data_IF_949704863046
#
_entry.id   IF_949704863046
#
_cell.length_a   1.000
_cell.length_b   1.000
_cell.length_c   1.000
_cell.angle_alpha   90.00
_cell.angle_beta   90.00
_cell.angle_gamma   90.00
#
_symmetry.space_group_name_H-M   'P 1'
#
loop_
_entity.id
_entity.type
_entity.pdbx_description
1 polymer ?
#
# COMPACT_ATOMS: atom_id res chain seq x y z
N UNK A 1 -8.95 28.96 17.74
CA UNK A 1 -7.87 30.04 17.29
C UNK A 1 -6.62 29.67 17.31
N UNK A 2 -5.69 29.52 18.51
CA UNK A 2 -4.38 28.88 18.68
C UNK A 2 -3.82 27.79 18.09
N UNK A 3 -4.86 26.83 17.37
CA UNK A 3 -4.19 25.73 17.02
C UNK A 3 -4.25 25.89 14.99
N UNK A 4 -5.06 27.13 14.89
CA UNK A 4 -4.77 27.55 13.58
C UNK A 4 -4.01 27.16 12.05
N UNK A 5 -4.37 26.76 11.53
CA UNK A 5 -3.31 26.23 10.05
C UNK A 5 -1.93 25.11 10.94
N UNK A 6 -2.58 24.52 12.18
CA UNK A 6 -1.34 23.48 12.49
C UNK A 6 -2.67 21.55 12.00
N UNK A 7 -1.66 20.80 11.92
CA UNK A 7 -1.73 19.77 12.08
C UNK A 7 -3.12 19.30 12.67
N UNK A 8 -3.09 19.70 13.96
CA UNK A 8 -4.01 19.41 15.07
C UNK A 8 -5.39 20.00 14.81
N UNK A 9 -5.57 21.33 14.40
CA UNK A 9 -6.69 21.18 13.61
C UNK A 9 -7.13 20.86 12.63
N UNK A 10 -6.46 20.24 12.03
CA UNK A 10 -7.21 19.32 10.94
C UNK A 10 -7.16 18.29 11.42
N UNK A 11 -6.68 17.36 12.20
CA UNK A 11 -6.81 16.32 12.95
C UNK A 11 -8.33 16.46 13.83
N UNK A 12 -8.53 17.42 14.53
CA UNK A 12 -9.75 17.18 15.40
C UNK A 12 -10.80 17.36 14.22
N UNK A 13 -11.06 18.38 13.13
CA UNK A 13 -11.72 18.42 11.92
C UNK A 13 -12.39 17.24 11.30
N UNK A 14 -11.06 16.48 10.95
CA UNK A 14 -10.96 14.89 10.67
C UNK A 14 -11.99 14.10 11.87
N UNK A 15 -12.11 14.26 12.76
CA UNK A 15 -12.46 13.27 14.01
C UNK A 15 -14.09 13.94 14.03
N UNK A 16 -14.03 15.56 14.11
CA UNK A 16 -15.80 16.18 13.68
C UNK A 16 -16.63 15.49 12.46
N UNK A 17 -15.69 15.76 11.43
CA UNK A 17 -16.31 15.01 10.33
C UNK A 17 -16.30 13.40 10.21
N UNK A 18 -15.84 12.74 11.06
CA UNK A 18 -16.33 11.33 11.73
C UNK A 18 -17.49 10.85 12.25
N UNK A 19 -18.01 12.46 13.16
CA UNK A 19 -19.07 11.94 14.07
C UNK A 19 -20.27 13.20 12.91
N UNK A 20 -20.14 14.02 12.03
CA UNK A 20 -21.04 14.34 11.74
C UNK A 20 -21.58 13.39 10.02
N UNK A 21 -20.59 12.86 9.77
CA UNK A 21 -21.00 11.78 8.59
C UNK A 21 -22.01 10.36 9.36
N UNK A 22 -21.31 10.16 10.46
CA UNK A 22 -22.49 9.47 11.34
C UNK A 22 -23.53 9.71 11.91
N UNK A 23 -23.58 10.71 12.26
CA UNK A 23 -24.90 11.56 12.26
C UNK A 23 -25.72 11.62 11.18
N UNK A 24 -24.94 11.70 9.98
CA UNK A 24 -25.66 12.41 9.06
C UNK A 24 -25.89 13.35 8.63
N UNK A 25 -25.34 14.32 9.59
CA UNK A 25 -25.81 15.68 9.79
C UNK A 25 -24.90 16.59 8.31
N UNK A 26 -25.50 16.73 6.99
CA UNK A 26 -24.74 17.05 5.67
C UNK A 26 -24.63 18.31 5.77
N UNK A 27 -25.22 18.92 6.30
CA UNK A 27 -25.42 20.82 6.60
C UNK A 27 -23.77 21.20 7.46
N UNK A 28 -23.55 20.51 8.23
CA UNK A 28 -22.19 20.86 9.00
C UNK A 28 -21.17 20.00 8.06
N UNK A 29 -21.24 19.08 7.89
CA UNK A 29 -20.14 18.38 7.02
C UNK A 29 -20.14 18.32 5.69
N UNK A 30 -20.96 19.77 4.92
CA UNK A 30 -20.44 20.29 4.22
C UNK A 30 -20.26 21.42 3.99
N UNK A 31 -20.10 22.19 5.32
CA UNK A 31 -19.43 23.50 5.48
C UNK A 31 -17.64 23.25 6.34
N UNK A 32 -17.82 21.86 6.50
CA UNK A 32 -16.31 21.58 7.56
C UNK A 32 -15.37 20.83 6.42
N UNK A 33 -16.08 19.82 5.37
CA UNK A 33 -15.60 19.08 4.37
C UNK A 33 -14.62 19.92 3.96
N UNK A 34 -14.17 21.09 2.87
CA UNK A 34 -13.65 22.05 2.13
C UNK A 34 -12.44 22.79 3.21
N UNK A 35 -12.53 22.20 3.97
CA UNK A 35 -11.23 22.88 5.37
C UNK A 35 -10.93 21.36 5.93
N UNK A 36 -11.01 20.43 5.47
CA UNK A 36 -10.32 19.37 5.75
C UNK A 36 -9.09 19.15 4.41
N UNK A 37 -7.59 19.34 5.46
CA UNK A 37 -6.63 19.76 4.77
C UNK A 37 -6.04 18.37 4.26
N UNK A 38 -6.06 17.66 4.89
CA UNK A 38 -5.62 16.05 4.79
C UNK A 38 -6.41 15.12 3.50
N UNK A 39 -7.05 15.37 3.99
CA UNK A 39 -8.33 14.65 3.09
C UNK A 39 -7.71 13.18 2.46
N UNK A 40 -6.89 12.60 3.78
CA UNK A 40 -6.04 11.10 3.59
C UNK A 40 -7.15 10.20 4.40
N UNK A 41 -7.78 10.28 5.24
CA UNK A 41 -9.30 9.71 6.28
C UNK A 41 -10.42 8.63 5.06
N UNK A 42 -10.08 7.52 4.74
CA UNK A 42 -10.88 6.70 3.66
C UNK A 42 -12.20 6.30 4.04
N UNK A 43 -12.03 7.11 5.60
CA UNK A 43 -14.11 6.87 6.00
C UNK A 43 -14.40 8.26 5.85
N UNK A 44 -13.75 9.47 6.12
CA UNK A 44 -14.46 10.49 5.82
C UNK A 44 -14.65 10.67 3.99
N UNK A 45 -14.14 10.15 3.58
CA UNK A 45 -14.01 10.15 1.93
C UNK A 45 -15.73 9.07 1.82
N UNK A 46 -15.94 7.80 2.40
CA UNK A 46 -16.94 7.13 2.03
C UNK A 46 -18.27 7.88 2.75
N UNK A 47 -17.75 8.29 3.93
CA UNK A 47 -19.09 9.57 3.64
C UNK A 47 -19.64 10.48 2.74
N UNK A 48 -18.75 11.06 2.34
CA UNK A 48 -18.66 12.15 1.27
C UNK A 48 -19.51 11.47 0.03
N UNK A 49 -18.84 10.19 -0.83
CA UNK A 49 -19.87 9.69 -1.01
C UNK A 49 -20.74 9.38 -1.16
N UNK A 50 -21.08 8.70 -0.06
CA UNK A 50 -22.89 8.65 0.61
C UNK A 50 -23.51 9.96 0.76
N UNK A 51 -22.66 11.01 1.35
CA UNK A 51 -23.74 11.92 1.00
C UNK A 51 -23.78 12.89 -0.42
N UNK A 52 -23.07 12.29 -1.23
CA UNK A 52 -23.52 12.97 -2.75
C UNK A 52 -24.06 12.12 -3.30
N UNK A 53 -24.42 10.63 -3.54
CA UNK A 53 -25.26 9.98 -3.17
C UNK A 53 -26.79 10.23 -3.06
N UNK A 54 -27.02 10.14 -1.85
CA UNK A 54 -27.91 10.67 -0.67
C UNK A 54 -28.55 11.78 -1.48
N UNK A 55 -27.64 12.86 -1.99
CA UNK A 55 -28.24 14.27 -2.31
C UNK A 55 -28.40 14.53 -3.83
N UNK A 56 -28.15 13.53 -4.62
CA UNK A 56 -27.89 13.29 -5.91
C UNK A 56 -27.48 14.56 -6.59
N UNK A 57 -25.48 14.19 -5.46
CA UNK A 57 -24.93 15.17 -6.34
C UNK A 57 -23.96 14.36 -7.21
N UNK A 58 -23.77 13.15 -7.13
CA UNK A 58 -22.96 11.95 -7.84
C UNK A 58 -24.12 10.73 -8.32
N UNK A 59 -24.20 10.22 -9.60
CA UNK A 59 -25.02 9.23 -9.69
C UNK A 59 -24.52 7.97 -9.00
N UNK A 60 -25.31 7.01 -8.55
CA UNK A 60 -24.88 5.81 -7.77
C UNK A 60 -24.04 4.96 -8.11
N UNK A 61 -23.74 4.64 -9.73
CA UNK A 61 -23.09 4.11 -10.83
C UNK A 61 -21.52 4.71 -10.90
N UNK A 62 -21.21 6.04 -10.59
CA UNK A 62 -20.38 7.05 -10.60
C UNK A 62 -19.42 6.27 -8.93
N UNK A 63 -20.67 6.22 -8.27
CA UNK A 63 -19.41 6.51 -6.71
C UNK A 63 -19.18 4.59 -6.23
N UNK A 64 -19.96 3.65 -6.78
CA UNK A 64 -19.97 2.30 -6.78
C UNK A 64 -18.54 2.06 -6.46
N UNK A 65 -17.29 2.27 -8.04
CA UNK A 65 -15.98 2.05 -8.00
C UNK A 65 -15.40 2.62 -7.16
N UNK A 66 -15.50 4.14 -7.26
CA UNK A 66 -15.00 4.82 -5.75
C UNK A 66 -15.54 3.99 -4.36
N UNK A 67 -16.34 3.75 -3.95
CA UNK A 67 -16.94 3.06 -2.32
C UNK A 67 -16.04 1.77 -2.14
N UNK A 68 -16.03 1.20 -3.56
CA UNK A 68 -15.54 -0.70 -2.99
C UNK A 68 -14.27 -0.18 -3.18
N UNK A 69 -13.24 0.71 -3.79
CA UNK A 69 -12.14 0.86 -3.78
C UNK A 69 -11.70 1.46 -2.52
N UNK A 70 -11.98 2.33 -1.96
CA UNK A 70 -11.86 2.74 -0.26
C UNK A 70 -12.08 1.92 0.39
N UNK A 71 -13.37 1.12 0.68
CA UNK A 71 -13.57 0.12 1.15
C UNK A 71 -13.00 -0.99 1.33
N UNK A 72 -11.93 -1.49 0.06
CA UNK A 72 -11.18 -3.09 0.30
C UNK A 72 -10.17 -2.32 0.80
N UNK A 73 -9.66 -1.49 0.87
CA UNK A 73 -8.26 -0.91 1.17
C UNK A 73 -8.79 -0.66 2.72
N UNK A 74 -9.68 -0.37 3.30
CA UNK A 74 -9.68 -0.37 5.03
C UNK A 74 -9.15 -1.36 5.64
N UNK A 75 -8.19 -0.99 6.87
CA UNK A 75 -7.71 -1.97 7.42
C UNK A 75 -8.53 -2.70 8.20
N UNK A 76 -9.31 -1.96 8.91
CA UNK A 76 -9.93 -2.21 9.78
C UNK A 76 -11.65 -2.02 9.69
N UNK A 77 -12.51 -2.47 10.40
CA UNK A 77 -13.98 -2.19 10.56
C UNK A 77 -13.91 -0.92 10.72
N UNK A 78 -15.09 0.09 9.75
CA UNK A 78 -15.44 1.24 10.13
C UNK A 78 -16.72 1.56 9.93
N UNK A 79 -17.64 2.64 10.16
CA UNK A 79 -18.84 2.91 9.85
C UNK A 79 -18.84 3.71 8.73
N UNK A 80 -18.23 4.19 8.06
CA UNK A 80 -18.47 5.15 6.56
C UNK A 80 -18.27 4.49 5.51
N UNK A 81 -17.29 3.90 5.34
CA UNK A 81 -17.12 2.58 3.95
C UNK A 81 -17.80 1.99 4.16
N UNK A 82 -18.48 1.28 5.27
CA UNK A 82 -19.15 0.22 5.59
C UNK A 82 -20.98 0.88 5.26
N UNK A 83 -21.28 1.70 6.03
CA UNK A 83 -22.73 2.65 5.49
C UNK A 83 -22.68 3.26 3.78
N UNK A 84 -21.78 3.73 3.03
CA UNK A 84 -21.70 3.72 1.53
C UNK A 84 -21.66 2.45 0.98
N UNK A 85 -21.45 1.18 1.20
CA UNK A 85 -21.06 0.54 0.92
C UNK A 85 -22.74 -0.46 0.88
N UNK A 86 -23.43 -0.87 2.19
CA UNK A 86 -24.55 -0.92 2.22
C UNK A 86 -25.30 -0.27 1.23
N UNK A 87 -25.53 1.38 1.65
CA UNK A 87 -26.55 1.91 0.71
C UNK A 87 -26.20 1.57 -0.43
N UNK A 88 -25.36 1.28 -1.65
CA UNK A 88 -25.25 0.75 -2.60
C UNK A 88 -25.33 -0.68 -3.05
N UNK A 89 -25.17 -1.66 -2.53
CA UNK A 89 -25.54 -2.65 -2.62
C UNK A 89 -27.23 -3.10 -2.22
N UNK A 90 -27.87 -1.96 -1.27
CA UNK A 90 -29.13 -1.97 -0.94
C UNK A 90 -30.18 -1.88 -2.68
N UNK A 91 -29.60 -1.03 -3.39
CA UNK A 91 -29.84 0.11 -4.68
C UNK A 91 -29.43 -0.87 -6.26
N UNK A 92 -28.78 -1.97 -5.40
CA UNK A 92 -28.32 -2.96 -6.65
C UNK A 92 -27.11 -2.48 -7.72
N UNK A 93 -26.32 -0.79 -7.01
CA UNK A 93 -25.49 -0.41 -7.67
C UNK A 93 -24.09 -1.47 -7.35
N UNK A 94 -23.76 -1.58 -6.46
CA UNK A 94 -22.75 -2.56 -5.68
C UNK A 94 -23.47 -4.21 -5.49
N UNK A 95 -22.25 -5.12 -6.25
CA UNK A 95 -22.77 -6.15 -6.30
C UNK A 95 -22.59 -7.05 -4.91
N UNK A 96 -23.26 -8.19 -4.35
CA UNK A 96 -22.63 -8.75 -3.44
C UNK A 96 -21.44 -9.14 -3.46
N UNK A 97 -21.10 -9.48 -4.21
CA UNK A 97 -19.55 -9.90 -4.76
C UNK A 97 -18.57 -8.95 -4.27
N UNK A 98 -18.36 -7.94 -3.89
CA UNK A 98 -17.54 -6.70 -3.08
C UNK A 98 -17.74 -6.97 -2.13
N UNK A 99 -18.94 -7.61 -1.30
CA UNK A 99 -18.88 -7.74 0.35
C UNK A 99 -17.98 -9.04 0.39
N UNK A 100 -18.38 -10.12 -0.48
CA UNK A 100 -17.76 -11.30 -0.45
C UNK A 100 -15.98 -11.25 -0.41
N UNK A 101 -15.66 -10.25 -1.35
CA UNK A 101 -14.27 -10.10 -1.85
C UNK A 101 -13.84 -9.23 -0.80
N UNK A 102 -14.54 -8.53 0.19
CA UNK A 102 -14.13 -7.73 1.19
C UNK A 102 -13.65 -8.28 2.74
N UNK A 103 -14.94 -9.93 2.57
CA UNK A 103 -14.38 -10.65 3.58
C UNK A 103 -13.43 -11.81 3.30
N UNK A 104 -13.37 -12.33 2.34
CA UNK A 104 -12.29 -12.99 2.03
C UNK A 104 -10.99 -12.18 2.22
N UNK A 105 -10.49 -10.67 2.04
CA UNK A 105 -9.26 -9.87 2.23
C UNK A 105 -9.15 -9.96 3.61
N UNK A 106 -9.83 -10.27 4.52
CA UNK A 106 -9.96 -9.83 5.84
C UNK A 106 -9.93 -11.11 6.57
N UNK A 107 -10.25 -12.51 5.75
CA UNK A 107 -9.87 -13.66 6.78
C UNK A 107 -8.66 -14.02 6.40
N UNK A 108 -7.86 -13.70 5.09
CA UNK A 108 -6.40 -13.47 4.55
C UNK A 108 -5.57 -12.98 6.08
N UNK A 109 -6.62 -11.91 6.41
CA UNK A 109 -5.11 -10.75 6.85
C UNK A 109 -5.85 -11.31 8.83
N UNK A 110 -6.39 -12.06 8.72
CA UNK A 110 -6.78 -12.53 10.16
C UNK A 110 -7.47 -11.24 10.73
N UNK A 111 -8.70 -10.47 10.31
CA UNK A 111 -9.30 -9.50 10.45
C UNK A 111 -10.69 -9.91 10.48
N UNK A 112 -11.46 -10.73 11.12
CA UNK A 112 -12.55 -11.68 11.90
C UNK A 112 -13.38 -10.41 11.45
N UNK A 113 -13.34 -9.09 12.74
CA UNK A 113 -14.65 -8.41 12.41
C UNK A 113 -14.98 -7.61 11.17
N UNK A 114 -14.17 -7.73 10.58
CA UNK A 114 -13.94 -6.88 8.98
C UNK A 114 -14.87 -7.79 8.16
N UNK A 115 -14.82 -9.59 8.33
CA UNK A 115 -15.35 -10.09 7.47
C UNK A 115 -16.90 -10.19 8.18
N UNK A 116 -17.01 -10.49 9.46
CA UNK A 116 -18.31 -10.14 9.58
C UNK A 116 -19.00 -9.05 9.23
N UNK A 117 -18.46 -7.83 9.60
CA UNK A 117 -19.19 -6.72 9.41
C UNK A 117 -19.14 -6.40 7.69
N UNK A 118 -19.00 -7.42 6.85
CA UNK A 118 -18.86 -7.56 5.49
C UNK A 118 -19.95 -8.32 4.97
N UNK A 119 -19.95 -9.58 5.45
CA UNK A 119 -21.05 -10.57 5.58
C UNK A 119 -22.20 -10.07 5.98
N UNK A 120 -22.52 -9.72 7.24
CA UNK A 120 -23.63 -8.94 7.82
C UNK A 120 -24.20 -8.51 6.93
N UNK A 121 -23.61 -7.15 6.15
CA UNK A 121 -24.70 -6.68 4.86
C UNK A 121 -25.44 -7.34 3.95
N UNK A 122 -24.87 -8.50 3.77
CA UNK A 122 -25.82 -9.11 2.68
C UNK A 122 -27.10 -10.04 3.35
N UNK A 123 -26.43 -10.89 4.98
CA UNK A 123 -27.46 -11.80 5.78
C UNK A 123 -27.00 -11.24 6.84
N UNK A 124 -27.55 -10.40 8.14
CA UNK A 124 -27.07 -10.58 9.55
C UNK A 124 -27.14 -12.14 10.32
N UNK A 125 -27.98 -12.91 9.66
CA UNK A 125 -27.82 -14.42 10.05
C UNK A 125 -26.51 -15.04 10.13
N UNK A 126 -26.00 -15.40 8.65
CA UNK A 126 -24.74 -15.57 8.51
C UNK A 126 -23.31 -15.24 9.38
N UNK A 127 -23.38 -13.97 10.67
CA UNK A 127 -22.51 -13.42 11.46
C UNK A 127 -21.68 -14.48 12.37
N UNK A 128 -22.21 -15.43 13.39
CA UNK A 128 -22.15 -16.27 13.95
C UNK A 128 -21.34 -17.35 13.28
N UNK A 129 -21.69 -17.73 11.41
CA UNK A 129 -21.10 -18.91 10.98
C UNK A 129 -19.76 -18.20 10.82
N UNK A 130 -19.35 -16.45 10.50
CA UNK A 130 -18.43 -16.45 9.77
C UNK A 130 -17.58 -15.79 11.31
N UNK A 131 -17.94 -15.83 12.22
CA UNK A 131 -16.98 -16.15 13.63
C UNK A 131 -16.72 -17.51 13.88
N UNK A 132 -17.34 -18.46 13.46
CA UNK A 132 -16.79 -19.74 14.14
C UNK A 132 -15.51 -20.00 13.02
N UNK A 133 -16.06 -20.00 11.48
CA UNK A 133 -15.22 -20.08 10.52
C UNK A 133 -14.12 -19.03 11.05
N UNK A 134 -13.74 -18.09 11.38
CA UNK A 134 -12.69 -17.29 11.86
C UNK A 134 -12.09 -18.23 13.13
N UNK A 135 -12.62 -18.72 14.06
CA UNK A 135 -12.31 -19.40 14.92
C UNK A 135 -11.61 -20.89 14.45
N UNK A 136 -12.14 -21.59 14.11
CA UNK A 136 -11.94 -23.02 13.69
C UNK A 136 -12.35 -23.71 12.56
N UNK A 137 -11.83 -23.06 11.40
CA UNK A 137 -11.85 -23.24 9.85
C UNK A 137 -12.10 -24.89 9.68
N UNK A 138 -10.83 -25.50 9.93
CA UNK A 138 -10.55 -27.29 9.84
C UNK A 138 -11.88 -27.30 10.21
N UNK A 139 -12.82 -27.19 11.47
CA UNK A 139 -13.77 -27.66 12.32
C UNK A 139 -15.25 -27.53 11.22
N UNK A 140 -15.23 -26.11 10.53
CA UNK A 140 -16.30 -25.89 9.81
C UNK A 140 -16.23 -26.40 8.56
N UNK A 141 -15.14 -26.97 7.73
CA UNK A 141 -14.80 -27.87 6.56
C UNK A 141 -15.34 -29.37 6.73
N UNK A 142 -14.93 -29.71 8.13
CA UNK A 142 -15.32 -30.78 8.07
C UNK A 142 -16.58 -31.41 8.15
N UNK A 143 -17.29 -30.75 8.87
CA UNK A 143 -18.80 -30.67 9.25
C UNK A 143 -19.86 -30.44 7.81
N UNK A 144 -18.72 -29.50 6.95
CA UNK A 144 -19.64 -29.86 5.64
C UNK A 144 -19.08 -30.53 4.73
N UNK A 145 -20.74 -30.75 4.00
CA UNK A 145 -20.92 -32.27 3.30
C UNK A 145 -20.86 -31.14 1.90
N UNK A 146 -21.36 -30.55 1.56
CA UNK A 146 -21.61 -29.74 0.58
C UNK A 146 -21.62 -28.13 0.57
N UNK A 147 -21.70 -27.68 -0.76
CA UNK A 147 -21.72 -26.39 -0.73
C UNK A 147 -22.58 -25.94 -2.29
N UNK A 148 -23.71 -26.44 -2.49
CA UNK A 148 -24.30 -25.96 -3.40
C UNK A 148 -25.12 -24.76 -3.88
N UNK A 149 -25.34 -24.14 -2.40
CA UNK A 149 -25.98 -22.97 -2.83
C UNK A 149 -24.77 -21.94 -2.58
N UNK A 150 -24.84 -20.85 -3.31
CA UNK A 150 -23.92 -19.62 -3.60
C UNK A 150 -23.21 -18.77 -2.46
N UNK A 151 -24.22 -18.98 -1.28
CA UNK A 151 -23.80 -18.42 -0.34
C UNK A 151 -22.91 -19.45 0.98
N UNK A 152 -23.16 -20.63 0.52
CA UNK A 152 -22.29 -21.55 1.55
C UNK A 152 -21.50 -22.16 0.58
N UNK A 153 -21.13 -21.51 -0.92
CA UNK A 153 -20.38 -21.60 -1.40
C UNK A 153 -18.67 -20.80 -0.63
N UNK A 154 -19.48 -19.60 -0.64
CA UNK A 154 -18.90 -18.49 -0.17
C UNK A 154 -18.19 -18.40 0.93
N UNK A 155 -18.50 -18.96 2.04
CA UNK A 155 -18.85 -19.86 3.66
C UNK A 155 -17.65 -20.67 3.50
N UNK A 156 -17.65 -21.64 2.22
CA UNK A 156 -16.49 -22.82 2.28
C UNK A 156 -15.22 -21.76 1.62
N UNK A 157 -15.45 -20.90 1.11
CA UNK A 157 -14.27 -20.26 0.38
C UNK A 157 -13.39 -19.34 1.57
N UNK A 158 -14.07 -18.93 2.33
CA UNK A 158 -13.63 -17.94 3.76
C UNK A 158 -12.84 -18.91 4.51
N UNK A 159 -13.72 -20.27 4.87
CA UNK A 159 -12.91 -21.29 5.55
C UNK A 159 -11.97 -21.43 5.20
N UNK A 160 -11.78 -22.00 3.65
CA UNK A 160 -10.25 -22.37 3.16
C UNK A 160 -9.45 -21.50 3.10
N UNK A 161 -9.52 -19.86 3.00
CA UNK A 161 -8.84 -18.58 2.91
C UNK A 161 -8.33 -18.24 3.88
N UNK A 162 -9.15 -19.00 5.40
CA UNK A 162 -8.71 -18.62 6.75
C UNK A 162 -8.13 -19.73 6.89
N UNK A 163 -7.97 -20.83 6.70
CA UNK A 163 -7.13 -22.36 7.02
C UNK A 163 -5.87 -22.34 6.13
N UNK A 164 -6.21 -21.11 4.73
CA UNK A 164 -4.50 -20.85 4.48
C UNK A 164 -3.97 -20.37 4.80
N UNK A 165 -4.46 -19.34 5.53
CA UNK A 165 -3.74 -18.03 6.09
C UNK A 165 -2.85 -18.60 7.37
N UNK A 166 -2.85 -20.04 8.30
CA UNK A 166 -2.89 -20.80 9.53
C UNK A 166 -1.67 -21.88 8.45
N UNK A 167 -2.29 -22.54 8.10
CA UNK A 167 -1.80 -23.40 7.10
C UNK A 167 -1.93 -23.90 6.12
N UNK A 168 -0.85 -23.80 5.42
CA UNK A 168 -1.25 -23.58 3.31
C UNK A 168 -1.13 -24.62 2.84
N UNK A 169 -0.51 -25.81 3.39
CA UNK A 169 -0.30 -27.22 3.34
C UNK A 169 -1.79 -27.82 3.29
N UNK A 170 -2.33 -27.82 5.07
CA UNK A 170 -3.76 -28.34 4.99
C UNK A 170 -4.76 -27.91 4.29
N UNK A 171 -4.38 -26.75 3.90
CA UNK A 171 -5.65 -25.58 3.31
C UNK A 171 -5.54 -26.27 1.32
N UNK A 172 -4.34 -26.71 1.02
CA UNK A 172 -4.30 -27.34 -0.61
C UNK A 172 -4.33 -28.88 -0.37
N UNK A 173 -4.40 -29.60 0.84
CA UNK A 173 -4.84 -30.90 0.80
C UNK A 173 -6.40 -30.76 0.81
N UNK A 174 -7.31 -29.76 1.10
CA UNK A 174 -8.65 -29.47 1.17
C UNK A 174 -8.93 -29.48 0.00
N UNK A 175 -8.28 -28.12 -0.69
CA UNK A 175 -8.89 -27.87 -2.02
C UNK A 175 -8.45 -29.04 -3.09
N UNK A 176 -8.16 -30.58 -2.99
CA UNK A 176 -7.92 -31.41 -3.80
C UNK A 176 -8.65 -32.19 -3.30
N UNK A 177 -9.69 -32.36 -2.49
CA UNK A 177 -10.91 -33.14 -2.23
C UNK A 177 -11.81 -32.90 -3.78
N UNK A 178 -12.54 -33.61 -4.09
CA UNK A 178 -13.39 -33.75 -5.43
C UNK A 178 -14.80 -33.04 -5.00
N UNK A 179 -15.20 -32.56 -3.34
CA UNK A 179 -16.39 -31.80 -3.04
C UNK A 179 -16.13 -30.33 -3.49
N UNK A 180 -14.88 -29.94 -3.24
CA UNK A 180 -14.69 -28.46 -3.42
C UNK A 180 -14.14 -28.41 -4.66
N UNK A 181 -13.59 -29.56 -5.88
CA UNK A 181 -12.93 -29.70 -6.89
C UNK A 181 -14.70 -28.92 -7.82
N UNK A 182 -15.33 -29.75 -7.39
CA UNK A 182 -16.95 -30.28 -8.21
C UNK A 182 -17.51 -29.09 -8.13
N UNK A 183 -17.86 -28.40 -6.30
CA UNK A 183 -18.87 -27.39 -6.49
C UNK A 183 -18.68 -25.74 -6.13
N UNK A 184 -17.39 -25.93 -6.18
CA UNK A 184 -17.42 -24.00 -6.26
C UNK A 184 -16.87 -23.64 -7.72
N UNK A 185 -16.98 -22.33 -7.64
CA UNK A 185 -16.81 -21.88 -8.70
C UNK A 185 -15.18 -21.72 -9.50
N UNK A 186 -14.85 -21.17 -10.57
CA UNK A 186 -13.78 -21.13 -11.46
C UNK A 186 -13.00 -20.14 -10.44
N UNK A 187 -13.84 -19.11 -10.16
CA UNK A 187 -13.29 -17.98 -9.42
C UNK A 187 -13.02 -17.96 -8.10
N UNK A 188 -13.99 -18.57 -7.21
CA UNK A 188 -13.99 -19.06 -5.97
C UNK A 188 -12.32 -19.93 -5.54
N UNK A 189 -12.16 -21.13 -6.56
CA UNK A 189 -11.02 -21.50 -7.01
C UNK A 189 -9.73 -20.88 -6.80
N UNK A 190 -9.90 -20.02 -7.72
CA UNK A 190 -8.60 -19.62 -8.45
C UNK A 190 -8.33 -18.39 -7.43
N UNK A 191 -9.39 -17.85 -6.14
CA UNK A 191 -8.88 -16.63 -5.46
C UNK A 191 -7.99 -17.85 -4.15
N UNK A 192 -8.89 -18.94 -3.68
CA UNK A 192 -8.29 -19.56 -3.04
C UNK A 192 -6.70 -19.89 -3.16
N UNK A 193 -6.45 -20.65 -4.24
CA UNK A 193 -4.81 -21.37 -4.85
C UNK A 193 -4.37 -19.57 -4.55
N UNK A 194 -4.69 -18.42 -5.05
CA UNK A 194 -3.64 -17.17 -4.84
C UNK A 194 -3.79 -17.33 -3.42
N UNK A 195 -4.62 -17.38 -2.77
CA UNK A 195 -4.33 -17.28 -1.24
C UNK A 195 -3.25 -18.16 -0.93
N UNK A 196 -3.33 -19.64 -1.31
CA UNK A 196 -2.61 -20.85 -0.59
C UNK A 196 -1.05 -20.82 -1.41
N UNK A 197 -1.16 -20.11 -2.48
CA UNK A 197 0.35 -19.63 -3.22
C UNK A 197 0.66 -18.72 -2.50
N UNK A 198 0.23 -17.73 -2.55
CA UNK A 198 0.56 -16.23 -1.65
C UNK A 198 1.76 -16.90 0.01
N UNK A 199 0.58 -17.61 0.64
CA UNK A 199 1.09 -17.91 1.95
C UNK A 199 2.47 -19.00 1.74
N UNK A 200 2.15 -19.96 0.80
CA UNK A 200 3.51 -20.92 0.44
C UNK A 200 4.92 -19.85 0.22
N UNK A 201 4.79 -19.14 -0.91
CA UNK A 201 5.71 -18.31 -1.01
C UNK A 201 6.42 -17.55 -0.10
N UNK A 202 5.11 -16.90 0.81
CA UNK A 202 6.16 -15.92 1.84
C UNK A 202 6.75 -16.98 3.06
N UNK A 203 6.52 -18.59 3.06
CA UNK A 203 7.48 -19.13 3.56
C UNK A 203 8.35 -19.92 3.20
N UNK A 204 8.85 -19.50 1.82
CA UNK A 204 9.96 -19.29 0.79
C UNK A 204 9.57 -20.99 0.37
N UNK A 205 8.51 -21.85 0.56
CA UNK A 205 8.19 -22.98 -0.12
C UNK A 205 8.50 -23.14 -1.49
N UNK A 206 8.97 -24.19 -2.19
CA UNK A 206 9.37 -24.52 -2.93
C UNK A 206 7.37 -25.01 -4.45
N UNK A 207 6.65 -25.31 -3.22
CA UNK A 207 5.24 -25.27 -3.94
C UNK A 207 4.54 -24.89 -4.07
N UNK A 208 5.08 -23.45 -4.16
CA UNK A 208 4.20 -22.25 -4.41
C UNK A 208 4.00 -21.86 -5.95
N UNK A 209 4.70 -22.25 -6.81
CA UNK A 209 3.97 -22.00 -8.42
C UNK A 209 2.91 -22.79 -8.78
N UNK A 210 3.53 -24.17 -8.06
CA UNK A 210 2.24 -25.09 -8.02
C UNK A 210 0.86 -25.28 -7.93
N UNK A 211 1.04 -24.18 -6.38
CA UNK A 211 -0.30 -23.62 -6.25
C UNK A 211 -1.00 -23.15 -7.07
N UNK A 212 -0.34 -22.05 -7.54
CA UNK A 212 -0.56 -20.98 -8.28
C UNK A 212 -1.56 -21.11 -9.82
N UNK A 213 -0.72 -22.47 -10.27
CA UNK A 213 -0.79 -22.97 -11.12
C UNK A 213 -1.98 -23.56 -11.39
N UNK A 214 -2.95 -24.14 -10.22
CA UNK A 214 -4.28 -24.54 -9.87
C UNK A 214 -5.21 -23.50 -9.96
N UNK A 215 -5.20 -22.37 -10.40
CA UNK A 215 -5.93 -20.99 -10.42
C UNK A 215 -5.81 -20.77 -11.05
N UNK A 216 -6.71 -19.57 -11.88
CA UNK A 216 -6.40 -18.64 -13.02
C UNK A 216 -5.91 -17.08 -12.37
N UNK A 217 -4.92 -16.55 -13.11
CA UNK A 217 -4.50 -15.13 -12.89
C UNK A 217 -5.31 -14.22 -12.66
N UNK A 218 -6.51 -14.54 -13.26
CA UNK A 218 -7.24 -13.23 -14.33
C UNK A 218 -8.26 -13.26 -12.89
N UNK A 219 -8.78 -13.74 -12.09
CA UNK A 219 -9.34 -14.57 -11.02
C UNK A 219 -8.44 -13.86 -9.50
N UNK A 220 -7.22 -13.42 -9.80
CA UNK A 220 -6.57 -13.13 -8.22
C UNK A 220 -6.59 -11.94 -8.10
N UNK A 221 -6.38 -11.76 -6.73
CA UNK A 221 -6.09 -10.57 -6.68
C UNK A 221 -4.54 -9.84 -6.82
N UNK A 222 -4.37 -8.58 -7.08
CA UNK A 222 -2.93 -7.96 -7.53
C UNK A 222 -1.56 -8.69 -6.23
N UNK A 223 -2.11 -8.38 -5.19
CA UNK A 223 -1.60 -9.31 -4.12
C UNK A 223 -1.00 -10.42 -3.82
N UNK A 224 -1.87 -11.51 -4.77
CA UNK A 224 -1.41 -12.97 -5.14
C UNK A 224 -0.64 -13.09 -6.30
N UNK A 225 -0.81 -12.21 -7.39
CA UNK A 225 -0.03 -12.49 -8.79
C UNK A 225 1.03 -11.74 -8.71
N UNK A 226 1.68 -10.65 -7.54
CA UNK A 226 2.87 -9.63 -7.16
C UNK A 226 3.51 -11.14 -6.07
N UNK A 227 3.27 -12.37 -4.97
CA UNK A 227 3.90 -13.07 -4.76
C UNK A 227 4.07 -14.26 -5.90
N UNK A 228 2.86 -14.78 -6.88
CA UNK A 228 3.10 -15.60 -7.81
C UNK A 228 4.31 -14.98 -8.60
N UNK A 229 4.87 -13.45 -8.47
CA UNK A 229 5.84 -13.09 -9.93
C UNK A 229 6.78 -13.07 -8.79
N UNK A 230 7.38 -12.97 -7.52
CA UNK A 230 8.11 -13.39 -6.80
C UNK A 230 8.75 -14.73 -6.47
N UNK A 231 7.98 -15.33 -6.92
CA UNK A 231 8.32 -17.25 -6.68
C UNK A 231 8.96 -17.60 -8.12
N UNK A 232 8.05 -16.74 -8.84
CA UNK A 232 8.54 -16.94 -10.17
C UNK A 232 9.75 -16.73 -10.29
N UNK A 233 10.45 -15.58 -9.93
CA UNK A 233 11.12 -15.06 -9.85
C UNK A 233 12.74 -15.81 -9.22
N UNK A 234 12.43 -16.21 -8.16
CA UNK A 234 13.02 -17.04 -7.03
C UNK A 234 13.25 -18.42 -7.74
N UNK A 235 12.41 -18.82 -8.74
CA UNK A 235 12.69 -20.32 -9.54
C UNK A 235 12.83 -20.18 -10.46
N UNK A 236 13.50 -19.11 -11.21
CA UNK A 236 13.92 -18.45 -12.10
C UNK A 236 12.55 -18.92 -13.50
N UNK A 237 11.52 -19.33 -13.04
CA UNK A 237 10.46 -19.46 -14.45
C UNK A 237 9.62 -17.95 -14.78
N UNK A 238 10.62 -17.28 -15.76
CA UNK A 238 10.53 -16.29 -16.42
C UNK A 238 8.50 -16.62 -16.85
N UNK A 239 8.25 -16.95 -17.57
CA UNK A 239 6.84 -17.37 -17.85
C UNK A 239 6.13 -17.22 -16.88
N UNK A 240 6.04 -17.13 -15.94
CA UNK A 240 5.20 -17.65 -14.76
C UNK A 240 5.12 -15.81 -14.34
N UNK A 241 6.34 -15.16 -14.08
CA UNK A 241 6.67 -13.71 -13.79
C UNK A 241 6.14 -12.75 -14.87
N UNK A 242 6.00 -12.84 -16.01
CA UNK A 242 5.36 -12.28 -17.13
C UNK A 242 3.75 -12.29 -16.99
N UNK A 243 2.93 -13.61 -17.40
CA UNK A 243 1.82 -14.05 -16.65
C UNK A 243 1.04 -13.51 -15.78
N UNK A 244 1.59 -13.36 -14.14
CA UNK A 244 1.53 -12.77 -13.23
C UNK A 244 1.19 -10.85 -13.46
N UNK A 245 2.59 -10.56 -13.68
CA UNK A 245 2.21 -9.00 -14.30
C UNK A 245 1.45 -8.94 -15.21
N UNK A 246 0.77 -9.43 -16.24
CA UNK A 246 0.14 -9.02 -17.40
C UNK A 246 -1.44 -9.29 -16.85
N UNK A 247 -1.29 -10.17 -15.88
CA UNK A 247 -2.93 -10.21 -14.95
C UNK A 247 -3.04 -9.47 -14.38
N UNK A 248 -2.33 -8.36 -13.39
CA UNK A 248 -2.19 -7.41 -12.45
C UNK A 248 -3.12 -6.06 -12.78
N UNK A 249 -3.87 -5.20 -12.04
CA UNK A 249 -4.47 -4.27 -12.45
C UNK A 249 -3.69 -3.40 -13.51
N UNK A 250 -4.39 -2.60 -14.11
CA UNK A 250 -3.35 -1.44 -14.75
C UNK A 250 -2.77 -0.47 -13.75
N UNK A 251 -3.13 0.20 -12.54
CA UNK A 251 -2.26 0.53 -11.45
C UNK A 251 -0.98 -0.13 -11.23
N UNK A 252 -0.84 -1.29 -10.71
CA UNK A 252 -0.07 -2.14 -10.84
C UNK A 252 0.88 -2.74 -12.07
N UNK A 253 0.32 -2.82 -12.53
CA UNK A 253 1.41 -2.96 -14.09
C UNK A 253 2.01 -1.76 -14.45
N UNK A 254 1.63 -0.49 -14.04
CA UNK A 254 2.36 0.73 -14.58
C UNK A 254 3.89 1.11 -13.12
N UNK A 255 3.31 0.09 -12.15
CA UNK A 255 4.33 0.69 -10.99
C UNK A 255 6.10 0.21 -11.31
N UNK A 256 6.73 0.59 -11.32
CA UNK A 256 8.11 0.64 -12.13
C UNK A 256 9.16 -0.77 -11.56
N UNK A 257 8.11 -1.07 -10.23
CA UNK A 257 8.89 -3.05 -10.13
C UNK A 257 8.58 -3.63 -10.96
N UNK A 258 7.16 -3.59 -11.32
CA UNK A 258 6.64 -4.65 -12.41
C UNK A 258 7.06 -4.42 -13.85
N UNK A 259 7.03 -2.99 -13.79
CA UNK A 259 7.59 -3.27 -15.49
C UNK A 259 9.07 -3.60 -15.48
N UNK A 260 9.40 -3.47 -14.33
CA UNK A 260 11.19 -3.76 -14.78
C UNK A 260 11.20 -5.44 -15.04
N UNK A 261 10.33 -6.12 -13.86
CA UNK A 261 10.79 -7.52 -14.00
C UNK A 261 9.64 -8.11 -14.91
N UNK A 262 9.16 -7.52 -15.59
CA UNK A 262 8.33 -7.90 -16.85
C UNK A 262 9.18 -7.77 -17.74
N UNK A 263 9.97 -6.35 -18.19
CA UNK A 263 10.56 -6.68 -19.45
C UNK A 263 11.98 -7.39 -19.12
N UNK A 264 12.16 -7.68 -17.70
CA UNK A 264 13.46 -8.56 -17.85
C UNK A 264 12.66 -10.19 -18.08
N UNK A 265 12.13 -10.49 -17.71
CA UNK A 265 10.95 -12.00 -18.13
C UNK A 265 10.90 -11.93 -19.56
N UNK A 266 10.62 -11.05 -20.47
CA UNK A 266 10.79 -10.92 -21.99
C UNK A 266 12.14 -11.04 -22.57
N UNK A 267 13.00 -10.51 -21.52
CA UNK A 267 14.37 -11.06 -22.41
C UNK A 267 14.87 -12.36 -21.86
N UNK A 268 14.76 -13.03 -20.93
CA UNK A 268 14.75 -14.15 -20.35
C UNK A 268 14.28 -15.34 -21.11
N UNK A 269 13.09 -14.87 -21.57
CA UNK A 269 12.51 -16.02 -22.17
C UNK A 269 12.86 -16.15 -23.32
N UNK A 270 12.92 -17.64 -24.37
CA UNK A 270 13.58 -17.68 -25.54
C UNK A 270 12.42 -17.48 -26.40
N UNK A 271 11.96 -16.30 -27.20
CA UNK A 271 10.72 -16.30 -27.83
C UNK A 271 11.09 -16.29 -29.36
N UNK A 272 9.92 -16.96 -30.26
CA UNK A 272 9.99 -16.91 -31.77
C UNK A 272 11.02 -15.94 -32.46
N UNK A 273 10.39 -14.76 -32.42
CA UNK A 273 11.16 -13.39 -32.31
C UNK A 273 11.48 -12.75 -31.48
N UNK A 274 13.01 -13.11 -30.98
CA UNK A 274 14.14 -12.62 -30.39
C UNK A 274 14.28 -11.12 -30.66
N UNK A 275 14.31 -10.69 -31.77
CA UNK A 275 14.43 -9.00 -32.19
C UNK A 275 13.24 -8.46 -31.56
N UNK A 276 11.65 -8.66 -31.69
CA UNK A 276 10.45 -8.10 -31.39
C UNK A 276 10.70 -8.31 -29.49
N UNK A 277 10.81 -9.20 -29.49
CA UNK A 277 11.19 -9.44 -27.47
C UNK A 277 12.04 -8.22 -26.99
N UNK A 278 13.13 -7.90 -27.54
CA UNK A 278 14.39 -7.19 -27.18
C UNK A 278 13.81 -6.24 -27.56
N UNK A 279 13.14 -5.57 -28.44
CA UNK A 279 12.77 -4.15 -28.63
C UNK A 279 11.49 -3.37 -27.70
N UNK A 280 10.49 -5.19 -27.12
CA UNK A 280 9.40 -4.89 -26.33
C UNK A 280 10.30 -4.65 -24.65
N UNK A 281 10.80 -5.32 -24.47
CA UNK A 281 11.74 -4.92 -23.10
C UNK A 281 12.25 -3.91 -23.14
N UNK A 282 13.21 -3.40 -23.92
CA UNK A 282 14.23 -2.18 -24.26
C UNK A 282 12.77 -0.89 -23.57
N UNK A 283 11.66 -0.94 -25.16
CA UNK A 283 10.57 -0.17 -24.52
C UNK A 283 9.92 0.42 -22.97
N UNK A 284 9.93 -1.06 -22.63
CA UNK A 284 9.38 -1.16 -21.22
C UNK A 284 10.11 -0.46 -20.07
N UNK A 285 12.11 -0.63 -20.21
CA UNK A 285 12.72 -0.45 -19.64
C UNK A 285 12.50 1.53 -19.72
N UNK A 286 12.77 1.82 -21.30
CA UNK A 286 12.48 3.32 -21.71
C UNK A 286 11.65 4.04 -20.92
N UNK A 287 10.50 3.59 -20.28
CA UNK A 287 9.23 4.21 -19.81
C UNK A 287 9.41 4.23 -18.23
N UNK A 288 10.43 3.60 -17.63
CA UNK A 288 10.63 3.77 -16.15
C UNK A 288 11.85 4.16 -15.89
N UNK A 289 12.76 4.39 -16.94
CA UNK A 289 14.03 4.98 -16.61
C UNK A 289 14.70 6.39 -16.02
N UNK A 290 14.93 6.31 -14.72
CA UNK A 290 15.39 7.40 -14.20
C UNK A 290 16.10 7.27 -13.05
N UNK A 291 17.00 8.52 -12.33
CA UNK A 291 17.51 8.38 -11.50
C UNK A 291 16.86 8.52 -9.84
N UNK A 292 15.76 8.04 -10.29
CA UNK A 292 14.50 8.58 -8.79
C UNK A 292 14.88 7.24 -8.08
N UNK A 293 14.48 6.45 -7.99
CA UNK A 293 14.18 4.87 -7.31
C UNK A 293 15.12 3.85 -7.94
N UNK A 294 15.18 3.06 -7.36
CA UNK A 294 15.82 1.26 -7.78
C UNK A 294 15.63 0.95 -8.83
N UNK A 295 14.29 0.59 -9.19
CA UNK A 295 14.35 -0.36 -10.24
C UNK A 295 13.81 0.70 -11.73
N UNK A 296 14.14 1.72 -11.70
CA UNK A 296 14.44 3.20 -12.03
C UNK A 296 15.91 2.96 -12.79
N UNK A 297 16.72 3.05 -12.20
CA UNK A 297 18.21 2.88 -12.12
C UNK A 297 18.43 1.98 -12.68
N UNK A 298 17.69 0.62 -12.13
CA UNK A 298 18.57 -0.54 -12.92
C UNK A 298 17.82 -0.26 -14.11
N UNK A 299 16.73 0.02 -14.60
CA UNK A 299 16.27 0.19 -15.75
C UNK A 299 17.46 1.03 -16.92
N UNK A 300 17.97 1.95 -16.58
CA UNK A 300 19.60 2.65 -17.27
C UNK A 300 20.31 1.99 -17.24
N UNK A 301 20.83 1.12 -16.16
CA UNK A 301 21.94 0.19 -16.42
C UNK A 301 21.39 -0.99 -17.57
N UNK A 302 20.60 -1.74 -17.66
CA UNK A 302 20.18 -2.01 -18.95
C UNK A 302 19.32 -1.72 -20.24
N UNK A 303 19.62 -0.48 -20.31
CA UNK A 303 19.89 0.61 -21.19
C UNK A 303 21.26 0.67 -21.62
N UNK A 304 21.93 0.53 -20.85
CA UNK A 304 23.64 0.80 -21.03
C UNK A 304 24.18 2.16 -20.75
N UNK A 305 23.19 3.12 -19.79
CA UNK A 305 22.73 4.34 -20.06
C UNK A 305 23.78 4.43 -18.37
N UNK A 306 24.22 5.71 -18.38
CA UNK A 306 25.34 5.37 -16.65
C UNK A 306 24.28 5.86 -15.69
N UNK A 307 24.15 5.88 -14.85
CA UNK A 307 23.58 6.11 -14.09
C UNK A 307 24.30 7.64 -13.12
N UNK A 308 23.71 8.65 -13.84
CA UNK A 308 25.12 10.07 -13.54
C UNK A 308 24.64 10.89 -12.35
N UNK A 309 24.93 11.13 -11.45
CA UNK A 309 23.86 12.20 -10.44
C UNK A 309 23.55 13.23 -10.96
N UNK A 310 21.87 13.67 -10.73
CA UNK A 310 21.78 14.93 -11.35
C UNK A 310 22.66 16.30 -10.96
N UNK A 311 22.81 17.40 -11.59
CA UNK A 311 23.22 18.71 -11.25
C UNK A 311 22.40 18.96 -9.98
N UNK A 312 23.18 19.57 -9.29
CA UNK A 312 22.49 19.92 -7.89
C UNK A 312 21.86 21.33 -8.50
N UNK A 313 20.52 21.15 -8.00
CA UNK A 313 19.80 22.60 -7.37
C UNK A 313 20.42 23.63 -7.62
N UNK A 314 19.95 24.94 -8.34
CA UNK A 314 20.23 26.50 -7.77
C UNK A 314 20.23 26.68 -6.13
N UNK A 315 21.18 27.23 -5.99
CA UNK A 315 21.34 27.73 -4.40
C UNK A 315 19.95 28.14 -3.30
N UNK A 316 19.66 27.82 -2.54
CA UNK A 316 18.91 28.83 -2.11
C UNK A 316 19.22 29.92 -1.78
N UNK A 317 17.97 31.08 -1.94
CA UNK A 317 18.70 32.56 -1.53
C UNK A 317 18.28 32.31 -0.15
N UNK A 318 18.49 33.78 0.16
CA UNK A 318 18.40 33.82 1.64
C UNK A 318 17.15 34.22 1.95
N UNK A 319 15.93 34.45 0.81
CA UNK A 319 14.32 34.87 0.99
C UNK A 319 13.85 33.81 1.02
N UNK A 320 14.51 32.43 0.53
CA UNK A 320 13.93 31.23 0.68
C UNK A 320 14.40 30.35 2.16
N UNK A 321 15.28 30.67 2.22
CA UNK A 321 15.82 30.07 3.65
C UNK A 321 15.35 31.03 5.01
N UNK A 322 15.17 32.22 4.80
CA UNK A 322 14.71 32.85 5.53
C UNK A 322 12.77 32.33 5.82
N UNK A 323 12.26 32.57 4.81
CA UNK A 323 10.86 31.63 4.72
C UNK A 323 10.54 30.41 5.29
N UNK A 324 11.27 29.44 5.37
CA UNK A 324 11.57 28.02 5.99
C UNK A 324 11.72 28.20 7.54
N UNK A 325 12.52 28.86 7.91
CA UNK A 325 12.70 29.14 9.09
C UNK A 325 11.47 29.98 9.87
N UNK A 326 11.42 30.90 9.02
CA UNK A 326 9.98 31.78 9.64
C UNK A 326 8.48 30.84 9.42
N UNK A 327 8.37 30.32 8.82
CA UNK A 327 7.15 29.14 8.41
C UNK A 327 6.70 28.41 10.06
N UNK A 328 5.38 29.16 10.19
CA UNK A 328 4.65 28.82 11.57
C UNK A 328 4.85 27.26 12.04
N UNK A 329 4.52 26.57 10.86
CA UNK A 329 4.16 24.88 11.20
C UNK A 329 5.51 24.25 11.61
N UNK A 330 6.43 24.88 10.61
CA UNK A 330 8.06 24.04 10.45
C UNK A 330 8.51 24.30 11.62
N UNK A 331 8.44 25.87 12.63
CA UNK A 331 8.86 25.94 13.60
C UNK A 331 7.81 25.39 14.57
N UNK A 332 6.68 25.32 14.99
CA UNK A 332 6.33 23.99 15.88
C UNK A 332 6.40 22.83 15.59
N UNK A 333 7.06 22.14 14.18
CA UNK A 333 7.52 21.18 14.62
C UNK A 333 8.71 21.06 15.07
N UNK A 334 10.04 21.94 14.76
CA UNK A 334 10.99 22.40 15.73
C UNK A 334 11.12 22.07 16.91
N UNK A 335 10.17 22.76 17.17
CA UNK A 335 9.68 22.96 18.73
C UNK A 335 9.53 21.96 19.30
N UNK A 336 8.40 21.26 18.82
CA UNK A 336 7.80 19.80 19.44
C UNK A 336 9.40 19.18 19.58
N UNK A 337 10.01 18.80 18.56
CA UNK A 337 11.36 17.69 18.44
C UNK A 337 12.07 17.97 19.41
N UNK A 338 12.38 19.28 20.01
CA UNK A 338 13.27 19.93 20.55
C UNK A 338 12.44 19.18 21.98
N UNK A 339 11.33 19.67 22.60
CA UNK A 339 10.54 19.15 23.44
C UNK A 339 10.96 18.07 24.09
N UNK A 340 11.14 17.08 22.86
CA UNK A 340 10.86 15.68 23.17
C UNK A 340 9.59 14.70 22.34
N UNK A 341 8.66 15.77 22.20
CA UNK A 341 7.64 15.59 21.39
C UNK A 341 8.11 14.99 20.22
N UNK A 342 8.81 14.36 19.82
CA UNK A 342 9.48 13.86 18.18
C UNK A 342 7.80 13.34 17.54
N UNK A 343 7.13 12.34 18.19
CA UNK A 343 5.82 12.48 16.86
C UNK A 343 5.07 12.99 16.46
N UNK A 344 5.01 13.72 17.56
CA UNK A 344 3.70 15.29 17.41
C UNK A 344 4.64 16.13 16.55
N UNK A 345 6.13 16.72 16.54
CA UNK A 345 6.42 17.29 15.48
C UNK A 345 7.03 16.90 14.27
N UNK A 346 6.83 15.35 14.20
CA UNK A 346 7.08 14.64 12.68
C UNK A 346 5.39 14.56 12.19
N UNK A 347 4.60 14.71 12.92
CA UNK A 347 3.11 14.72 12.15
C UNK A 347 3.39 16.43 11.66
N UNK A 348 3.48 17.54 12.41
CA UNK A 348 3.29 19.04 12.00
C UNK A 348 4.46 19.20 11.25
N UNK A 349 5.57 18.41 11.02
CA UNK A 349 6.33 18.73 9.82
C UNK A 349 5.59 17.92 8.66
N UNK A 350 5.39 17.38 8.69
CA UNK A 350 4.40 16.27 7.60
C UNK A 350 3.71 16.93 6.86
N UNK A 351 2.46 17.19 7.74
CA UNK A 351 1.69 18.43 7.05
C UNK A 351 2.05 19.46 6.68
N UNK A 352 2.74 20.15 7.10
CA UNK A 352 3.05 21.43 6.95
C UNK A 352 3.53 21.05 4.64
N UNK A 353 4.60 20.32 4.98
CA UNK A 353 5.34 20.23 3.50
C UNK A 353 4.42 19.50 2.54
N UNK A 354 2.91 18.84 3.17
CA UNK A 354 2.70 18.03 2.17
C UNK A 354 1.19 18.41 2.01
N UNK A 355 0.67 19.10 3.19
CA UNK A 355 -0.84 19.00 3.43
C UNK A 355 -1.48 20.50 3.31
N UNK A 356 -0.70 21.07 4.22
CA UNK A 356 -0.67 22.56 4.36
C UNK A 356 -1.22 23.25 3.20
N UNK A 357 -1.15 23.49 2.41
CA UNK A 357 -1.61 23.76 0.93
C UNK A 357 -2.05 23.02 0.08
N UNK A 358 -2.88 23.49 -1.14
CA UNK A 358 -3.58 22.31 -2.35
C UNK A 358 -2.57 21.73 -2.85
N UNK A 359 -1.74 20.87 -2.65
CA UNK A 359 -0.70 20.01 -3.73
C UNK A 359 0.54 20.41 -2.86
N UNK A 360 0.67 20.76 -1.84
CA UNK A 360 1.81 20.85 -0.54
C UNK A 360 2.67 22.14 -1.27
N UNK A 361 3.99 21.93 -0.33
CA UNK A 361 4.44 22.95 -0.91
C UNK A 361 5.35 23.19 -2.30
N UNK A 362 5.49 23.73 -2.85
CA UNK A 362 6.90 24.39 -4.23
C UNK A 362 8.26 23.47 -3.91
N UNK A 363 8.76 23.18 -5.15
CA UNK A 363 10.20 22.70 -5.25
C UNK A 363 11.23 23.18 -4.49
N UNK A 364 11.20 24.55 -4.52
CA UNK A 364 12.09 25.38 -3.96
C UNK A 364 11.70 25.65 -2.60
N UNK A 365 10.28 25.40 -2.05
CA UNK A 365 9.69 25.61 -0.38
C UNK A 365 10.15 24.40 0.30
N UNK A 366 10.38 23.17 -0.51
CA UNK A 366 11.13 21.94 -0.22
C UNK A 366 12.12 22.13 -0.16
N UNK A 367 12.95 22.12 -0.74
CA UNK A 367 13.96 22.18 -0.79
C UNK A 367 14.74 23.05 0.35
N UNK A 368 13.98 23.78 0.87
CA UNK A 368 14.62 25.01 1.92
C UNK A 368 13.78 24.62 3.07
N UNK A 369 12.60 23.46 3.01
CA UNK A 369 12.56 23.01 4.38
C UNK A 369 13.27 21.83 4.73
N UNK A 370 13.34 21.08 3.47
CA UNK A 370 14.31 19.90 3.62
C UNK A 370 16.17 20.84 4.14
N UNK A 371 16.65 21.18 3.53
CA UNK A 371 17.76 22.56 4.61
C UNK A 371 17.90 22.70 5.39
N UNK A 372 16.60 23.28 6.27
CA UNK A 372 15.98 23.38 7.63
C UNK A 372 16.47 22.11 8.97
N UNK A 373 15.39 20.97 8.18
CA UNK A 373 15.68 19.89 8.27
C UNK A 373 17.45 19.56 9.06
N UNK A 374 17.85 19.17 7.89
CA UNK A 374 19.59 19.13 7.96
C UNK A 374 20.16 19.95 8.64
N UNK A 375 20.09 21.29 8.62
CA UNK A 375 20.69 21.75 9.58
C UNK A 375 20.57 21.54 10.98
N UNK A 376 19.09 20.97 11.67
CA UNK A 376 18.75 20.79 12.80
C UNK A 376 19.36 18.87 13.41
N UNK A 377 19.72 18.50 12.46
CA UNK A 377 20.03 17.11 12.60
C UNK A 377 18.94 16.28 12.21
N UNK A 378 17.83 16.51 11.78
CA UNK A 378 16.76 16.02 11.77
C UNK A 378 17.08 14.98 10.27
N UNK A 379 17.70 14.10 10.15
CA UNK A 379 17.50 13.28 8.93
C UNK A 379 16.75 12.65 7.79
N UNK A 380 15.94 11.94 9.02
CA UNK A 380 14.21 11.32 8.00
C UNK A 380 13.64 13.01 7.85
N UNK A 381 13.90 13.74 8.45
CA UNK A 381 12.91 14.90 7.99
C UNK A 381 13.46 15.62 6.35
N UNK A 382 14.65 15.47 6.44
CA UNK A 382 15.68 15.62 5.36
C UNK A 382 15.26 15.49 4.20
N UNK A 383 15.85 14.03 4.24
CA UNK A 383 15.70 13.00 3.50
C UNK A 383 13.69 13.01 2.78
N UNK A 384 12.95 12.66 4.27
CA UNK A 384 11.21 12.43 3.26
C UNK A 384 10.90 13.95 2.40
N UNK A 385 11.72 14.93 3.16
CA UNK A 385 11.39 16.57 2.43
C UNK A 385 11.46 16.78 0.98
N UNK A 386 12.90 16.38 0.97
CA UNK A 386 13.82 16.53 -0.06
C UNK A 386 13.25 15.70 -1.68
N UNK A 387 12.91 14.28 -0.74
CA UNK A 387 12.54 12.89 -1.81
C UNK A 387 10.74 13.69 -2.18
N UNK A 388 10.06 15.00 -1.86
CA UNK A 388 9.17 15.42 -2.45
C UNK A 388 9.63 16.46 -3.69
N UNK A 389 10.47 16.56 -3.86
CA UNK A 389 10.79 17.32 -5.25
C UNK A 389 10.98 16.45 -6.43
N UNK A 390 10.51 16.71 -6.99
CA UNK A 390 10.10 15.98 -8.91
C UNK A 390 11.15 16.10 -9.27
N UNK A 391 11.46 17.68 -9.76
CA UNK A 391 12.42 17.60 -10.82
C UNK A 391 13.97 18.55 -9.95
N UNK A 392 13.76 19.38 -9.34
CA UNK A 392 14.68 20.03 -8.40
C UNK A 392 15.65 18.59 -6.99
N UNK A 393 16.08 17.99 -8.03
CA UNK A 393 17.04 16.39 -6.89
C UNK A 393 18.65 16.92 -5.88
N UNK A 394 18.28 17.40 -5.26
CA UNK A 394 19.48 17.86 -3.94
C UNK A 394 19.95 16.40 -3.51
N UNK A 395 20.85 16.07 -3.71
CA UNK A 395 21.66 14.37 -3.47
C UNK A 395 22.34 14.47 -2.09
N UNK A 396 22.88 15.86 -1.92
CA UNK A 396 23.29 16.42 -0.51
C UNK A 396 22.36 15.53 0.92
N UNK A 397 20.85 16.22 0.51
CA UNK A 397 19.46 16.61 1.31
C UNK A 397 18.89 14.85 1.39
N UNK A 398 18.94 14.33 0.25
CA UNK A 398 18.61 12.77 0.05
C UNK A 398 19.23 11.75 0.35
N UNK A 399 20.76 12.06 0.45
CA UNK A 399 21.81 11.25 0.67
C UNK A 399 22.77 11.89 1.62
N UNK A 400 22.66 12.15 3.07
CA UNK A 400 23.28 12.64 3.83
C UNK A 400 24.51 11.35 4.59
N UNK A 401 25.35 12.21 5.36
CA UNK A 401 26.11 11.13 5.32
C UNK A 401 26.79 11.30 6.82
N UNK A 402 25.82 11.42 7.55
CA UNK A 402 26.17 11.67 9.71
C UNK A 402 26.96 10.71 9.85
N UNK A 403 28.02 11.57 11.03
CA UNK A 403 28.82 10.49 12.20
C UNK A 403 29.77 9.49 10.59
N UNK A 404 30.17 10.58 9.79
CA UNK A 404 31.16 10.36 8.68
C UNK A 404 32.55 9.33 9.15
N UNK A 405 33.33 10.22 9.57
CA UNK A 405 34.48 9.45 9.92
C UNK A 405 34.61 8.40 10.99
N UNK A 406 33.56 7.91 11.83
CA UNK A 406 32.83 6.67 12.86
C UNK A 406 32.37 5.57 11.13
N UNK A 407 31.58 6.10 10.62
CA UNK A 407 30.80 5.62 9.96
C UNK A 407 32.27 4.50 8.80
N UNK A 408 32.99 5.78 7.73
CA UNK A 408 33.79 5.32 6.93
C UNK A 408 35.07 4.79 7.84
N UNK A 409 35.32 4.67 9.07
CA UNK A 409 36.19 3.95 9.51
C UNK A 409 36.17 2.81 10.30
N UNK A 410 34.84 2.14 10.83
CA UNK A 410 34.21 1.12 10.97
C UNK A 410 33.89 0.21 9.91
N UNK A 411 33.64 0.61 8.66
CA UNK A 411 33.26 0.07 7.27
C UNK A 411 34.45 -0.52 7.03
N UNK A 412 35.71 -0.30 6.69
CA UNK A 412 36.78 -0.45 6.21
C UNK A 412 37.70 -1.36 7.24
N UNK A 413 36.91 -1.21 8.29
CA UNK A 413 37.84 -2.37 9.45
C UNK A 413 37.28 -3.52 8.86
N UNK A 414 36.08 -3.61 8.97
CA UNK A 414 35.18 -5.28 8.62
C UNK A 414 34.79 -4.94 7.14
N UNK A 415 35.91 -4.64 6.19
CA UNK A 415 35.73 -5.00 4.30
C UNK A 415 34.61 -4.63 4.13
N UNK A 416 33.94 -3.75 4.22
CA UNK A 416 32.09 -3.49 4.11
C UNK A 416 32.36 -1.65 2.61
N UNK A 417 32.26 -2.38 1.72
CA UNK A 417 32.10 -0.52 1.28
C UNK A 417 31.23 0.53 2.24
N UNK A 418 31.66 1.45 2.36
CA UNK A 418 30.97 2.91 3.25
C UNK A 418 29.51 3.07 2.84
N UNK A 419 29.42 3.13 1.38
CA UNK A 419 28.23 3.55 0.65
C UNK A 419 27.05 2.59 1.10
N UNK A 420 27.58 1.39 1.05
CA UNK A 420 26.50 0.07 1.12
C UNK A 420 26.15 0.00 2.87
N UNK A 421 26.77 0.53 3.91
CA UNK A 421 26.66 0.90 4.96
C UNK A 421 25.26 1.91 5.56
N UNK A 422 26.09 3.12 4.30
CA UNK A 422 25.28 4.56 4.72
C UNK A 422 23.31 4.02 3.72
N UNK A 423 24.18 3.23 2.84
CA UNK A 423 22.59 2.57 2.26
C UNK A 423 21.82 1.87 3.20
N UNK A 424 22.33 1.16 3.86
CA UNK A 424 21.00 0.57 5.02
C UNK A 424 20.76 1.01 6.20
N UNK A 425 22.05 1.68 6.80
CA UNK A 425 21.42 2.97 7.73
C UNK A 425 20.08 3.47 7.33
N UNK A 426 20.23 4.05 5.78
CA UNK A 426 19.28 5.25 5.28
C UNK A 426 17.67 3.82 5.16
N UNK A 427 18.02 3.09 5.00
CA UNK A 427 16.67 2.45 4.59
C UNK A 427 16.09 1.98 5.95
N UNK A 428 16.95 1.61 7.38
CA UNK A 428 16.34 0.60 8.43
C UNK A 428 15.80 1.84 9.00
N UNK A 429 16.34 3.07 9.52
CA UNK A 429 16.08 3.76 10.17
C UNK A 429 16.34 5.50 9.69
N UNK A 430 16.44 5.89 8.57
CA UNK A 430 16.72 7.37 7.76
C UNK A 430 17.63 7.90 9.03
N UNK A 431 18.36 7.98 9.77
CA UNK A 431 19.57 8.06 10.34
C UNK A 431 18.71 8.40 12.15
N UNK A 432 17.50 7.75 12.13
CA UNK A 432 16.77 8.27 13.83
C UNK A 432 17.66 7.32 14.12
N UNK A 433 18.72 7.57 15.79
CA UNK A 433 18.90 7.09 16.72
C UNK A 433 18.40 6.54 17.63
N UNK A 434 17.13 6.97 17.65
CA UNK A 434 16.38 6.11 19.32
C UNK A 434 14.82 5.46 18.46
N UNK A 435 15.25 4.74 16.89
CA UNK A 435 13.74 4.28 15.96
C UNK A 435 13.84 3.05 16.67
N UNK A 436 12.89 2.27 17.24
CA UNK A 436 12.10 1.09 17.45
C UNK A 436 11.82 0.14 16.19
N UNK A 437 11.53 -0.74 16.13
CA UNK A 437 10.56 -1.79 15.78
C UNK A 437 9.30 -2.34 16.28
N UNK A 438 8.66 -2.48 15.88
CA UNK A 438 7.24 -3.31 16.43
C UNK A 438 7.77 -4.68 16.96
N UNK A 439 8.63 -5.29 16.89
CA UNK A 439 9.69 -6.44 17.35
C UNK A 439 10.68 -6.18 18.54
N UNK A 440 11.29 -4.78 18.65
CA UNK A 440 12.56 -4.15 19.66
C UNK A 440 13.55 -4.21 18.91
N UNK A 441 13.61 -4.40 17.59
CA UNK A 441 14.87 -3.91 16.61
C UNK A 441 15.47 -2.45 16.88
N UNK A 442 16.53 -2.09 17.54
CA UNK A 442 16.81 -0.80 17.49
C UNK A 442 17.72 0.14 16.49
N UNK A 443 16.94 1.76 16.14
CA UNK A 443 18.01 2.31 15.40
C UNK A 443 19.64 2.32 16.00
N UNK A 444 20.36 3.27 15.03
CA UNK A 444 21.48 3.11 15.81
C UNK A 444 21.94 3.84 17.01
#
# INVERSE_FOLDING_TARGET
DRMAGSYWEDRLRNDWLLQLGKARDWTQFDTELPRYRMNDDRQVRCYALLRDVTTGRMPAEGAAPLVQTNWHAQRDADDGCASAAKALLDTGHLKPQAAWQRARLAMDLNRPRVATQAVAMLDPGMTATVESIANDPAKYLDEKLTAIRPRTKELVTLAIVRLAAIDPAAAALEMDRTRWKAQLTKEERSWIWGVIGKRTAQKLQPEALTHFANGEDSFMHDEHLAWKARAGMRAGQWMAVREAVDAMSEQQQKEPTWVYWKARAIQTLKQPDAVAATAQARELFERIASTRDFYEQLALEELGRPIAVPPAPAALTAEEVNAAQSNPGLRRALIAIRLGLRSEGVREWNYTVALHNPGGLGERELLAAAALACQHELWDRCINTSLRTSDAMDHAQRFPTPHRAQVVSRANEIGLDPAYVYGLIRQESRFVTDARSGVGASGL
#
